data_IF_481760557634
#
_entry.id   IF_481760557634
#
_cell.length_a   1.000
_cell.length_b   1.000
_cell.length_c   1.000
_cell.angle_alpha   90.00
_cell.angle_beta   90.00
_cell.angle_gamma   90.00
#
_symmetry.space_group_name_H-M   'P 1'
#
loop_
_entity.id
_entity.type
_entity.pdbx_description
1 polymer ?
#
# COMPACT_ATOMS: atom_id res chain seq x y z
N UNK A 1 -16.83 -2.83 17.39
CA UNK A 1 -16.63 -1.46 18.63
C UNK A 1 -15.42 -0.66 17.97
N UNK A 2 -14.97 0.36 17.25
CA UNK A 2 -14.75 1.18 16.80
C UNK A 2 -13.61 1.92 18.10
N UNK A 3 -13.04 1.49 18.58
CA UNK A 3 -12.65 2.31 20.08
C UNK A 3 -10.93 1.27 20.50
N UNK A 4 -10.47 1.36 19.08
CA UNK A 4 -9.07 1.10 18.96
C UNK A 4 -8.13 1.76 19.03
N UNK A 5 -7.18 2.42 19.31
CA UNK A 5 -6.36 3.85 18.94
C UNK A 5 -5.22 3.48 18.26
N UNK A 6 -5.52 2.90 17.01
CA UNK A 6 -4.46 2.49 15.98
C UNK A 6 -3.94 3.48 15.32
N UNK A 7 -2.66 4.20 15.42
CA UNK A 7 -1.64 5.33 14.93
C UNK A 7 -0.75 4.36 13.90
N UNK A 8 -1.09 4.60 12.85
CA UNK A 8 -0.16 4.85 11.71
C UNK A 8 0.72 5.77 11.04
N UNK A 9 2.17 5.90 11.09
CA UNK A 9 2.48 6.94 10.42
C UNK A 9 3.37 6.41 9.29
N UNK A 10 3.91 6.70 8.27
CA UNK A 10 5.22 6.23 7.45
C UNK A 10 5.23 7.25 6.16
N UNK A 11 6.23 7.15 5.30
CA UNK A 11 6.54 7.52 4.33
C UNK A 11 7.17 6.40 3.72
N UNK A 12 6.89 6.46 2.29
CA UNK A 12 7.65 5.21 1.24
C UNK A 12 7.68 5.92 0.01
N UNK A 13 8.84 5.65 -0.52
CA UNK A 13 9.58 5.92 -2.25
C UNK A 13 9.29 4.43 -3.06
N UNK A 14 8.82 4.83 -4.17
CA UNK A 14 8.33 4.10 -5.43
C UNK A 14 9.15 4.34 -6.35
N UNK A 15 10.27 3.29 -6.73
CA UNK A 15 10.62 3.82 -7.75
C UNK A 15 10.65 2.81 -9.18
N UNK A 16 9.73 3.16 -10.29
CA UNK A 16 9.43 2.60 -11.74
C UNK A 16 10.31 2.20 -12.64
N UNK A 17 10.72 1.09 -12.54
CA UNK A 17 11.53 -0.07 -13.34
C UNK A 17 11.13 0.51 -14.68
N UNK A 18 10.08 0.30 -15.41
CA UNK A 18 9.24 0.56 -16.65
C UNK A 18 8.87 1.61 -17.12
N UNK A 19 9.07 2.16 -18.46
CA UNK A 19 8.49 3.40 -18.91
C UNK A 19 7.25 3.26 -18.56
N UNK A 20 6.58 4.39 -18.08
CA UNK A 20 5.49 4.86 -17.87
C UNK A 20 4.46 4.88 -18.87
N UNK A 21 3.62 4.17 -18.87
CA UNK A 21 2.82 3.86 -20.50
C UNK A 21 2.65 2.83 -20.57
N UNK A 22 3.13 1.74 -19.95
CA UNK A 22 3.06 0.40 -20.48
C UNK A 22 1.66 -0.20 -19.60
N UNK A 23 1.26 -1.05 -19.98
CA UNK A 23 0.10 -2.04 -19.34
C UNK A 23 0.37 -2.67 -18.03
N UNK A 24 2.06 -3.18 -18.10
CA UNK A 24 2.52 -3.23 -16.61
C UNK A 24 3.51 -2.23 -16.22
N UNK A 25 3.80 -2.40 -14.76
CA UNK A 25 4.41 -1.05 -14.19
C UNK A 25 4.91 -2.09 -12.85
N UNK A 26 6.07 -2.26 -12.27
CA UNK A 26 6.93 -2.82 -11.69
C UNK A 26 7.67 -2.02 -10.95
N UNK A 27 7.63 -1.81 -9.25
CA UNK A 27 8.18 -0.78 -8.93
C UNK A 27 8.84 -1.35 -7.10
N UNK A 28 9.97 -1.24 -7.02
CA UNK A 28 10.36 -1.65 -5.80
C UNK A 28 10.07 -0.69 -4.93
N UNK A 29 9.29 -0.99 -3.26
CA UNK A 29 8.89 0.09 -2.84
C UNK A 29 10.22 0.08 -1.73
N UNK A 30 10.69 1.32 -1.33
CA UNK A 30 11.37 1.40 0.19
C UNK A 30 10.55 2.62 0.64
N UNK A 31 11.17 2.42 2.38
CA UNK A 31 10.53 3.60 3.03
C UNK A 31 10.71 3.26 4.81
N UNK A 32 9.95 3.87 5.79
CA UNK A 32 10.16 3.76 6.52
C UNK A 32 8.54 3.99 7.39
N UNK A 33 8.15 2.94 8.09
CA UNK A 33 6.69 2.96 8.42
C UNK A 33 6.89 2.64 10.36
N UNK A 34 5.50 3.53 10.90
CA UNK A 34 5.78 3.43 12.46
C UNK A 34 3.99 2.49 12.42
N UNK A 35 3.94 1.70 13.30
CA UNK A 35 2.72 1.09 13.40
C UNK A 35 2.46 0.42 15.11
N UNK A 36 1.09 0.95 15.37
CA UNK A 36 1.05 1.50 16.78
C UNK A 36 -0.45 0.93 16.99
N UNK A 37 -0.45 -0.73 17.32
CA UNK A 37 -1.70 -1.47 17.60
C UNK A 37 -2.29 -1.41 19.36
N UNK A 38 -2.89 -0.91 19.92
CA UNK A 38 -2.87 -0.75 21.30
C UNK A 38 -1.65 -1.14 22.25
N UNK A 39 -1.00 -2.06 22.77
CA UNK A 39 -0.27 -2.13 23.43
C UNK A 39 1.33 -2.70 22.64
N UNK A 40 0.93 -3.07 21.03
CA UNK A 40 2.03 -3.52 20.52
C UNK A 40 2.62 -2.01 19.49
N UNK A 41 3.62 -1.43 19.37
CA UNK A 41 4.50 -0.47 18.78
C UNK A 41 5.08 -1.32 17.88
N UNK A 42 5.69 -1.25 16.88
CA UNK A 42 6.42 -1.61 15.49
C UNK A 42 6.47 -0.82 14.84
N UNK A 43 8.15 -0.26 14.50
CA UNK A 43 8.41 0.21 13.64
C UNK A 43 9.89 0.51 13.30
N UNK A 44 10.36 0.76 11.83
CA UNK A 44 11.53 -0.46 11.27
C UNK A 44 11.45 0.45 9.23
N UNK A 45 12.11 0.04 8.75
CA UNK A 45 12.19 -0.09 7.44
C UNK A 45 11.19 -0.66 6.79
N UNK A 46 10.28 -0.11 5.72
CA UNK A 46 9.48 -0.68 5.12
C UNK A 46 10.37 -1.39 3.55
N UNK A 47 10.29 -2.18 3.46
CA UNK A 47 10.57 -2.70 2.10
C UNK A 47 9.85 -3.71 1.37
N UNK A 48 9.43 -3.15 -0.20
CA UNK A 48 8.69 -4.50 -0.89
C UNK A 48 8.76 -4.53 -2.34
N UNK A 49 7.40 -4.74 -2.98
CA UNK A 49 7.25 -4.58 -4.59
C UNK A 49 5.91 -3.94 -4.66
N UNK A 50 5.62 -3.37 -5.99
CA UNK A 50 4.57 -2.99 -6.31
C UNK A 50 4.53 -3.42 -7.56
N UNK A 51 3.40 -3.97 -8.36
CA UNK A 51 2.33 -4.44 -9.55
C UNK A 51 1.95 -3.88 -9.99
N UNK A 52 1.85 -3.12 -10.89
CA UNK A 52 0.47 -2.06 -10.97
C UNK A 52 0.41 -2.89 -12.83
N UNK A 53 -1.05 -2.83 -12.74
CA UNK A 53 -1.67 -3.32 -14.07
C UNK A 53 -2.32 -2.47 -13.97
N UNK A 54 -2.41 -1.83 -15.61
CA UNK A 54 -3.20 -0.90 -15.82
C UNK A 54 -4.10 -1.41 -17.13
N UNK A 55 -5.36 -1.43 -16.91
CA UNK A 55 -6.28 -2.03 -17.12
C UNK A 55 -7.08 -1.45 -18.50
N UNK A 56 -6.62 0.09 -18.77
CA UNK A 56 -7.09 0.59 -20.06
C UNK A 56 -6.27 1.50 -20.71
N UNK A 57 -6.10 1.66 -22.17
CA UNK A 57 -5.26 2.19 -22.95
C UNK A 57 -5.43 3.65 -22.26
N UNK A 58 -6.18 4.44 -21.30
CA UNK A 58 -6.37 6.02 -21.24
C UNK A 58 -5.91 5.94 -20.14
N UNK A 59 -5.33 4.84 -18.75
CA UNK A 59 -5.05 5.09 -17.72
C UNK A 59 -5.95 5.09 -16.78
N UNK A 60 -7.44 5.21 -16.88
CA UNK A 60 -8.78 5.29 -16.04
C UNK A 60 -9.09 4.40 -15.32
N UNK A 61 -8.77 2.82 -15.24
CA UNK A 61 -8.49 1.95 -14.68
C UNK A 61 -7.16 1.14 -14.03
N UNK A 62 -6.82 1.25 -12.87
CA UNK A 62 -5.76 0.16 -12.81
C UNK A 62 -6.00 -0.93 -11.35
N UNK A 63 -5.23 -1.77 -11.38
CA UNK A 63 -4.86 -3.20 -10.28
C UNK A 63 -3.94 -2.75 -9.82
N UNK A 64 -3.36 -2.49 -8.76
CA UNK A 64 -2.17 -3.03 -7.98
C UNK A 64 -2.29 -3.65 -7.09
N UNK A 65 -0.88 -4.62 -7.09
CA UNK A 65 -0.49 -5.23 -5.49
C UNK A 65 0.45 -5.07 -5.03
N UNK A 66 0.74 -4.79 -3.79
CA UNK A 66 1.56 -4.30 -3.16
C UNK A 66 2.05 -5.38 -1.98
N UNK A 67 3.29 -6.13 -2.18
CA UNK A 67 3.69 -6.30 -0.85
C UNK A 67 5.28 -6.13 -0.23
N UNK A 68 5.27 -5.73 1.11
CA UNK A 68 5.97 -4.79 1.63
C UNK A 68 6.16 -5.92 3.27
N UNK A 69 7.45 -5.27 4.19
CA UNK A 69 7.47 -6.00 4.93
C UNK A 69 8.62 -5.06 5.76
N UNK A 70 7.91 -4.63 7.30
CA UNK A 70 7.86 -3.46 8.16
C UNK A 70 9.49 -4.20 8.94
N UNK A 71 10.37 -3.89 8.80
CA UNK A 71 11.31 -4.16 10.38
C UNK A 71 11.95 -5.62 9.60
N UNK A 72 12.13 -5.89 8.44
CA UNK A 72 12.41 -7.36 7.69
C UNK A 72 13.89 -7.64 8.63
N UNK A 73 13.44 -9.03 8.71
CA UNK A 73 14.95 -9.76 9.24
C UNK A 73 14.67 -9.38 11.11
N UNK A 74 14.04 -8.99 12.02
CA UNK A 74 13.84 -8.62 13.43
C UNK A 74 12.71 -9.76 13.64
N UNK A 75 12.69 -9.85 15.22
CA UNK A 75 11.70 -10.50 15.18
C UNK A 75 10.01 -9.97 15.52
N UNK A 76 10.33 -8.85 14.66
CA UNK A 76 9.17 -7.83 14.93
C UNK A 76 8.52 -7.79 13.51
N UNK A 77 8.86 -8.47 12.15
CA UNK A 77 8.83 -8.57 11.18
C UNK A 77 7.11 -8.44 10.78
N UNK A 78 6.90 -7.45 10.05
CA UNK A 78 5.10 -7.41 9.52
C UNK A 78 4.93 -7.24 8.29
N UNK A 79 4.55 -8.46 7.48
CA UNK A 79 4.16 -8.27 6.23
C UNK A 79 2.63 -7.66 5.88
N UNK A 80 2.69 -6.92 5.04
CA UNK A 80 1.46 -5.96 4.31
C UNK A 80 1.23 -6.36 2.90
N UNK A 81 0.27 -6.70 3.06
CA UNK A 81 -0.22 -7.19 0.97
C UNK A 81 -1.03 -6.25 0.98
N UNK A 82 -1.14 -5.04 0.58
CA UNK A 82 -1.94 -4.31 -0.07
C UNK A 82 -2.61 -4.58 -1.61
N UNK A 83 -4.05 -4.60 -1.49
CA UNK A 83 -4.58 -4.85 -3.34
C UNK A 83 -5.86 -4.16 -3.14
N UNK A 84 -4.81 -3.02 -4.26
CA UNK A 84 -6.00 -1.81 -4.67
C UNK A 84 -6.27 -1.57 -5.92
N UNK A 85 -7.41 -0.98 -5.91
CA UNK A 85 -8.89 -1.07 -7.63
C UNK A 85 -8.62 0.97 -7.35
N UNK A 86 -8.07 1.45 -8.85
CA UNK A 86 -8.51 2.48 -8.97
C UNK A 86 -9.40 2.72 -10.46
N UNK A 87 -10.27 3.91 -10.28
CA UNK A 87 -10.87 4.38 -11.61
C UNK A 87 -10.74 5.80 -11.18
N UNK A 88 -10.30 6.05 -12.52
CA UNK A 88 -10.53 7.35 -12.71
C UNK A 88 -12.21 7.92 -13.09
N UNK A 89 -12.59 9.02 -11.99
CA UNK A 89 -13.97 9.36 -12.87
C UNK A 89 -14.29 10.37 -13.09
N UNK A 90 -13.43 11.23 -13.27
CA UNK A 90 -12.60 12.41 -14.39
C UNK A 90 -11.21 12.54 -14.64
N UNK A 91 -11.08 13.20 -15.73
CA UNK A 91 -10.01 13.29 -15.70
C UNK A 91 -8.73 14.24 -14.61
N UNK A 92 -9.34 14.64 -13.64
CA UNK A 92 -8.77 15.40 -12.59
C UNK A 92 -9.41 14.59 -11.53
N UNK A 93 -10.12 13.22 -11.09
CA UNK A 93 -10.58 12.70 -9.94
C UNK A 93 -10.37 11.09 -10.03
N UNK A 94 -9.86 10.47 -8.90
CA UNK A 94 -9.69 9.04 -9.15
C UNK A 94 -10.36 8.49 -7.67
N UNK A 95 -11.05 7.58 -7.86
CA UNK A 95 -11.16 6.63 -6.79
C UNK A 95 -10.69 5.45 -6.81
N UNK A 96 -10.24 4.97 -5.36
CA UNK A 96 -10.05 3.94 -5.44
C UNK A 96 -10.17 3.48 -4.00
N UNK A 97 -10.02 1.68 -3.95
CA UNK A 97 -10.61 0.66 -3.52
C UNK A 97 -9.07 0.00 -2.84
N UNK A 98 -8.80 0.50 -1.32
CA UNK A 98 -7.71 -0.46 -0.97
C UNK A 98 -7.89 -1.97 0.12
N UNK A 99 -7.59 -2.81 0.41
CA UNK A 99 -7.81 -3.87 0.95
C UNK A 99 -6.32 -4.04 1.04
N UNK A 100 -6.22 -3.81 2.36
CA UNK A 100 -4.94 -4.29 3.31
C UNK A 100 -5.10 -5.19 3.86
N UNK A 101 -4.28 -6.20 4.25
CA UNK A 101 -3.70 -7.25 5.09
C UNK A 101 -2.54 -7.48 6.01
N UNK A 102 -2.71 -7.38 7.05
CA UNK A 102 -1.38 -7.00 7.66
C UNK A 102 -0.88 -8.39 8.38
N UNK A 103 0.08 -9.01 8.44
CA UNK A 103 0.34 -10.43 8.91
C UNK A 103 1.46 -10.11 9.71
N UNK A 104 1.58 -9.50 11.30
CA UNK A 104 2.07 -9.73 12.15
C UNK A 104 2.86 -11.08 12.83
N UNK A 105 4.04 -11.60 13.24
CA UNK A 105 4.24 -12.24 14.47
C UNK A 105 2.97 -12.73 16.04
N UNK A 106 2.66 -11.45 15.83
CA UNK A 106 1.86 -11.34 16.91
C UNK A 106 0.12 -10.99 16.93
N UNK A 107 0.48 -10.51 15.64
CA UNK A 107 -1.54 -10.19 15.41
C UNK A 107 -1.53 -10.33 13.46
N UNK A 108 -2.88 -10.78 13.38
CA UNK A 108 -3.32 -10.55 11.88
C UNK A 108 -4.52 -9.53 11.90
N UNK A 109 -4.67 -8.52 11.42
CA UNK A 109 -5.23 -7.15 10.99
C UNK A 109 -5.69 -7.45 9.51
N UNK A 110 -6.76 -7.05 8.96
CA UNK A 110 -7.72 -6.84 7.64
C UNK A 110 -8.12 -5.65 7.89
N UNK A 111 -7.96 -4.71 6.40
CA UNK A 111 -8.37 -3.17 6.26
C UNK A 111 -8.89 -2.97 4.95
N UNK A 112 -10.27 -2.59 5.13
CA UNK A 112 -10.29 -1.81 4.15
C UNK A 112 -10.62 -0.61 4.11
N UNK A 113 -10.19 0.24 2.68
CA UNK A 113 -10.17 1.88 2.71
C UNK A 113 -10.25 2.23 1.69
N UNK A 114 -10.91 3.50 1.72
CA UNK A 114 -11.83 4.02 0.57
C UNK A 114 -10.84 5.25 0.00
N UNK A 115 -9.90 5.58 -1.14
CA UNK A 115 -9.14 6.58 -1.17
C UNK A 115 -9.78 7.28 -2.57
N UNK A 116 -9.42 8.91 -2.57
CA UNK A 116 -9.76 10.16 -3.30
C UNK A 116 -8.50 10.62 -3.98
N UNK A 117 -8.39 10.65 -4.68
CA UNK A 117 -6.76 11.16 -5.29
C UNK A 117 -7.23 12.09 -6.18
N UNK A 118 -6.78 13.00 -6.33
CA UNK A 118 -6.88 14.55 -7.32
C UNK A 118 -5.12 14.18 -8.41
N UNK A 119 -5.68 14.39 -9.06
CA UNK A 119 -4.45 14.10 -10.13
C UNK A 119 -4.86 15.78 -11.00
N UNK A 120 -4.03 16.18 -11.48
CA UNK A 120 -3.14 17.58 -11.96
C UNK A 120 -3.60 17.66 -13.26
#
# INVERSE_FOLDING_TARGET
SFNDKREAFGGELRYYVLPLGGYLNVAPVVGYRNLTSGEFSTDGPNVGIRLLLVLSRSGAADVSLTQSFVSPGSSEEVGITTLSFGYAMTQNLRISTDLQKQNSIAEKDSRVGIVLEWMP
#
